data_IF_235649843236
#
_entry.id   IF_235649843236
#
_cell.length_a   1.000
_cell.length_b   1.000
_cell.length_c   1.000
_cell.angle_alpha   90.00
_cell.angle_beta   90.00
_cell.angle_gamma   90.00
#
_symmetry.space_group_name_H-M   'P 1'
#
loop_
_entity.id
_entity.type
_entity.pdbx_description
1 polymer ?
#
# COMPACT_ATOMS: atom_id res chain seq x y z
N UNK A 1 -64.77 -3.84 -7.39
CA UNK A 1 -63.63 -4.45 -7.15
C UNK A 1 -62.90 -3.90 -7.99
N UNK A 2 -62.24 -2.80 -7.99
CA UNK A 2 -60.98 -2.12 -8.57
C UNK A 2 -60.05 -2.64 -8.64
N UNK A 3 -58.94 -3.19 -8.59
CA UNK A 3 -57.65 -3.51 -8.82
C UNK A 3 -56.79 -2.36 -8.81
N UNK A 4 -55.52 -1.89 -8.18
CA UNK A 4 -54.92 -1.07 -8.09
C UNK A 4 -53.60 -1.69 -8.50
N UNK A 5 -52.72 -1.36 -9.77
CA UNK A 5 -51.68 -2.21 -10.47
C UNK A 5 -50.56 -1.08 -9.68
N UNK A 6 -50.05 -1.55 -8.96
CA UNK A 6 -48.97 -0.82 -8.44
C UNK A 6 -47.68 -0.81 -9.52
N UNK A 7 -47.47 0.14 -10.44
CA UNK A 7 -45.66 -0.34 -11.15
C UNK A 7 -44.45 0.54 -10.20
N UNK A 8 -43.88 -0.41 -10.14
CA UNK A 8 -42.63 -0.48 -9.10
C UNK A 8 -41.39 0.19 -10.38
N UNK A 9 -41.49 1.45 -10.60
CA UNK A 9 -40.45 2.13 -11.31
C UNK A 9 -38.94 1.79 -10.52
N UNK A 10 -38.05 0.73 -10.56
CA UNK A 10 -36.17 0.57 -10.69
C UNK A 10 -36.34 1.40 -11.15
N UNK A 11 -35.45 2.45 -9.99
CA UNK A 11 -34.36 3.36 -10.18
C UNK A 11 -32.72 2.76 -10.31
N UNK A 12 -32.24 2.18 -11.68
CA UNK A 12 -31.47 1.64 -12.16
C UNK A 12 -30.30 2.96 -11.61
N UNK A 13 -29.66 3.18 -10.81
CA UNK A 13 -28.60 4.15 -10.49
C UNK A 13 -27.57 3.54 -11.48
N UNK A 14 -26.92 4.17 -12.39
CA UNK A 14 -25.82 4.05 -13.20
C UNK A 14 -25.00 4.86 -12.38
N UNK A 15 -24.03 4.14 -11.96
CA UNK A 15 -22.67 4.50 -11.20
C UNK A 15 -21.68 4.81 -12.47
N UNK A 16 -22.01 5.84 -12.60
CA UNK A 16 -20.90 6.44 -14.03
C UNK A 16 -19.77 6.19 -13.66
N UNK A 17 -18.52 5.28 -14.00
CA UNK A 17 -17.60 5.24 -14.06
C UNK A 17 -16.67 6.50 -14.04
N UNK A 18 -15.73 6.59 -13.71
CA UNK A 18 -15.14 8.09 -13.77
C UNK A 18 -14.61 7.68 -15.45
N UNK A 19 -14.37 8.62 -16.39
CA UNK A 19 -13.92 8.85 -17.70
C UNK A 19 -12.88 8.66 -17.16
N UNK A 20 -11.47 8.11 -17.65
CA UNK A 20 -10.26 8.15 -17.41
C UNK A 20 -10.32 9.62 -18.71
N UNK A 21 -9.15 11.22 -18.26
CA UNK A 21 -9.25 12.46 -19.01
C UNK A 21 -8.20 11.87 -20.15
N UNK A 22 -8.75 12.06 -21.67
CA UNK A 22 -7.69 12.44 -22.42
C UNK A 22 -7.86 13.89 -23.18
N UNK A 23 -6.91 14.33 -23.31
CA UNK A 23 -6.99 15.84 -23.70
C UNK A 23 -5.88 15.56 -24.99
N UNK A 24 -6.73 16.32 -25.91
CA UNK A 24 -6.60 16.18 -27.40
C UNK A 24 -6.13 17.48 -27.95
N UNK A 25 -4.75 17.63 -28.46
CA UNK A 25 -4.45 19.30 -28.90
C UNK A 25 -3.95 18.75 -29.97
N UNK A 26 -3.37 20.29 -30.90
CA UNK A 26 -2.59 19.70 -32.43
C UNK A 26 -1.36 19.53 -32.07
N UNK A 27 -1.35 18.21 -32.39
CA UNK A 27 -0.12 17.49 -32.78
C UNK A 27 0.55 16.61 -31.07
N UNK A 28 -0.53 16.41 -30.01
CA UNK A 28 0.06 15.98 -28.89
C UNK A 28 -1.21 15.55 -28.53
N UNK A 29 -1.83 14.37 -27.46
CA UNK A 29 -2.64 13.69 -27.09
C UNK A 29 -1.88 13.63 -25.53
N UNK A 30 -2.17 13.71 -24.35
CA UNK A 30 -2.06 13.32 -23.03
C UNK A 30 -3.45 12.40 -22.47
N UNK A 31 -3.35 11.11 -22.03
CA UNK A 31 -4.23 10.32 -21.88
C UNK A 31 -3.91 9.78 -20.11
N UNK A 32 -4.41 9.18 -19.58
CA UNK A 32 -4.81 8.78 -18.41
C UNK A 32 -5.61 7.36 -18.48
N UNK A 33 -6.36 7.19 -19.51
CA UNK A 33 -7.41 6.07 -19.72
C UNK A 33 -6.55 4.84 -19.71
N UNK A 34 -5.66 4.28 -18.22
CA UNK A 34 -5.80 2.71 -17.83
C UNK A 34 -5.38 2.81 -16.70
N UNK A 35 -5.17 1.77 -16.05
CA UNK A 35 -5.37 1.60 -14.22
C UNK A 35 -4.46 2.27 -13.90
N UNK A 36 -4.87 2.58 -12.67
CA UNK A 36 -3.93 3.57 -11.89
C UNK A 36 -3.44 5.05 -12.47
N UNK A 37 -4.06 5.34 -13.89
CA UNK A 37 -4.38 6.80 -14.62
C UNK A 37 -4.53 7.53 -13.78
N UNK A 38 -4.11 8.93 -13.85
CA UNK A 38 -4.06 9.51 -13.22
C UNK A 38 -3.45 10.92 -13.89
N UNK A 39 -5.20 12.42 -14.14
CA UNK A 39 -4.75 13.18 -15.05
C UNK A 39 -5.97 13.83 -14.80
N UNK A 40 -6.34 15.04 -14.80
CA UNK A 40 -7.74 15.93 -14.06
C UNK A 40 -7.51 16.97 -15.07
N UNK A 41 -6.78 17.71 -15.54
CA UNK A 41 -7.20 18.43 -16.21
C UNK A 41 -6.10 18.96 -17.36
N UNK A 42 -5.82 19.04 -18.68
CA UNK A 42 -5.07 19.93 -19.19
C UNK A 42 -5.66 21.22 -19.86
N UNK A 43 -4.70 22.13 -20.42
CA UNK A 43 -5.09 23.37 -20.65
C UNK A 43 -3.52 23.93 -21.35
N UNK A 44 -3.50 24.66 -22.48
CA UNK A 44 -2.57 25.42 -22.92
C UNK A 44 -2.42 26.71 -22.78
N UNK A 45 -1.12 27.15 -21.90
CA UNK A 45 -1.47 28.49 -21.49
C UNK A 45 -0.68 29.41 -22.57
N UNK A 46 -0.68 31.11 -22.41
CA UNK A 46 -0.14 32.09 -23.28
C UNK A 46 1.25 31.84 -24.20
N UNK A 47 1.97 30.76 -23.68
CA UNK A 47 3.24 30.67 -24.07
C UNK A 47 3.35 29.35 -24.80
N UNK A 48 2.04 28.59 -25.11
CA UNK A 48 2.14 27.42 -25.67
C UNK A 48 2.57 26.56 -24.91
N UNK A 49 2.52 26.86 -23.93
CA UNK A 49 2.89 25.20 -22.49
C UNK A 49 2.03 24.63 -22.17
N UNK A 50 2.16 23.43 -22.13
CA UNK A 50 0.87 22.47 -21.70
C UNK A 50 0.40 22.29 -20.14
N UNK A 51 -0.27 22.64 -19.42
CA UNK A 51 -0.49 22.72 -17.84
C UNK A 51 -1.54 21.27 -17.69
N UNK A 52 -1.07 20.46 -17.19
CA UNK A 52 -1.41 19.54 -16.59
C UNK A 52 -1.54 19.09 -15.43
N UNK A 53 -3.08 19.30 -14.84
CA UNK A 53 -3.44 19.74 -13.28
C UNK A 53 -3.85 17.79 -12.60
N UNK A 54 -3.30 17.57 -11.48
CA UNK A 54 -3.75 16.89 -10.72
C UNK A 54 -3.97 17.33 -9.40
N UNK A 55 -5.36 16.61 -8.96
CA UNK A 55 -6.32 17.24 -7.72
C UNK A 55 -5.96 16.01 -6.87
N UNK A 56 -6.26 16.54 -5.33
CA UNK A 56 -6.42 14.72 -4.18
C UNK A 56 -7.52 14.63 -4.51
N UNK A 57 -7.77 13.50 -4.24
CA UNK A 57 -9.41 12.78 -4.04
C UNK A 57 -10.29 13.91 -2.77
N UNK A 58 -9.45 14.18 -2.00
CA UNK A 58 -10.03 14.80 -0.57
C UNK A 58 -9.22 16.30 0.33
N UNK A 59 -10.01 16.85 0.92
CA UNK A 59 -9.69 18.09 1.59
C UNK A 59 -9.78 17.99 2.42
N UNK A 60 -9.27 18.47 4.01
CA UNK A 60 -7.47 18.34 4.09
C UNK A 60 -7.29 16.99 3.72
N UNK A 61 -6.16 16.64 3.13
CA UNK A 61 -5.74 15.54 3.10
C UNK A 61 -3.45 15.83 3.84
N UNK A 62 -3.12 14.35 4.11
CA UNK A 62 -1.72 14.59 4.06
C UNK A 62 -1.32 13.99 2.66
N UNK A 63 -0.53 15.49 1.44
CA UNK A 63 -0.68 14.81 0.40
C UNK A 63 0.44 13.78 0.04
N UNK A 64 0.13 12.98 -1.08
CA UNK A 64 1.47 12.49 -1.46
C UNK A 64 1.04 12.53 -3.17
N UNK A 65 1.26 13.36 -3.55
CA UNK A 65 0.62 13.89 -5.21
C UNK A 65 0.97 12.69 -6.24
N UNK A 66 -0.10 12.24 -6.70
CA UNK A 66 0.24 11.02 -7.32
C UNK A 66 0.01 11.79 -8.94
N UNK A 67 0.59 11.36 -10.30
CA UNK A 67 0.26 11.47 -11.52
C UNK A 67 0.32 10.39 -12.23
N UNK A 68 -0.25 10.17 -13.14
CA UNK A 68 0.23 8.91 -14.25
C UNK A 68 -0.54 8.71 -15.39
N UNK A 69 0.24 9.00 -16.41
CA UNK A 69 -0.34 9.86 -17.86
C UNK A 69 0.24 9.25 -18.43
N UNK A 70 0.21 9.15 -20.18
CA UNK A 70 0.50 9.15 -21.55
C UNK A 70 0.40 10.33 -22.55
N UNK A 71 1.82 10.68 -23.11
CA UNK A 71 2.13 11.26 -24.12
C UNK A 71 1.79 10.85 -25.62
N UNK A 72 1.58 10.96 -26.11
CA UNK A 72 1.64 10.60 -27.80
C UNK A 72 1.44 11.51 -29.13
N UNK A 73 1.76 11.27 -30.16
CA UNK A 73 1.42 12.44 -31.00
C UNK A 73 0.47 12.45 -31.67
N UNK A 74 -0.28 13.52 -31.89
CA UNK A 74 -1.73 13.11 -32.53
C UNK A 74 -2.03 13.45 -33.85
N UNK A 75 -2.98 12.81 -34.56
CA UNK A 75 -2.68 12.98 -35.84
C UNK A 75 -2.13 12.07 -37.41
N UNK A 76 -2.44 12.60 -38.80
CA UNK A 76 -2.15 12.00 -39.83
C UNK A 76 -0.35 12.28 -39.82
N UNK A 77 0.15 11.52 -40.19
CA UNK A 77 1.60 11.93 -40.67
C UNK A 77 1.83 12.80 -41.21
N UNK A 78 1.36 14.08 -41.54
CA UNK A 78 1.44 15.33 -42.44
C UNK A 78 1.51 16.28 -42.21
N UNK A 79 1.48 16.31 -40.54
CA UNK A 79 1.85 17.82 -39.78
C UNK A 79 2.86 18.01 -39.17
N UNK A 80 3.23 19.06 -39.04
CA UNK A 80 5.06 18.91 -38.08
C UNK A 80 4.52 18.69 -37.14
N UNK A 81 4.93 17.26 -36.60
CA UNK A 81 4.78 16.91 -35.12
C UNK A 81 6.24 17.44 -34.68
N UNK A 82 6.27 18.24 -33.46
CA UNK A 82 6.59 18.65 -32.06
C UNK A 82 7.58 17.37 -31.43
N UNK A 83 9.27 17.32 -31.55
CA UNK A 83 9.95 16.44 -31.34
C UNK A 83 9.30 16.22 -29.76
N UNK A 84 9.16 17.56 -29.12
CA UNK A 84 9.27 17.65 -27.74
C UNK A 84 7.92 18.69 -27.15
N UNK A 85 7.66 18.60 -26.12
CA UNK A 85 6.53 19.38 -25.55
C UNK A 85 7.00 19.16 -24.35
N UNK A 86 6.81 20.90 -23.53
CA UNK A 86 6.97 21.18 -22.73
C UNK A 86 5.86 21.16 -21.75
N UNK A 87 6.05 20.42 -20.22
CA UNK A 87 4.24 20.50 -19.57
C UNK A 87 5.06 21.17 -18.34
N UNK A 88 4.25 21.21 -17.82
CA UNK A 88 4.03 22.28 -16.23
C UNK A 88 3.17 21.41 -15.44
N UNK A 89 3.84 20.16 -14.73
CA UNK A 89 2.41 19.77 -13.59
C UNK A 89 2.20 20.39 -12.54
N UNK A 90 0.58 20.76 -12.14
CA UNK A 90 0.18 21.28 -11.26
C UNK A 90 -0.20 20.04 -10.29
N UNK A 91 -0.35 20.58 -9.26
CA UNK A 91 -0.97 20.17 -7.63
C UNK A 91 -1.98 20.41 -6.97
N UNK A 92 -3.03 21.16 -6.85
CA UNK A 92 -3.92 22.04 -6.56
C UNK A 92 -2.22 23.01 -5.23
N UNK A 93 -1.88 23.62 -5.22
CA UNK A 93 -1.13 24.24 -4.42
C UNK A 93 -0.25 23.62 -3.31
N UNK A 94 -0.33 21.89 -3.44
CA UNK A 94 1.08 21.31 -2.85
C UNK A 94 2.09 20.81 -3.61
N UNK A 95 3.13 20.73 -2.65
CA UNK A 95 4.25 20.46 -3.56
C UNK A 95 4.66 19.26 -3.75
N UNK A 96 4.97 18.86 -5.30
CA UNK A 96 5.65 17.80 -5.90
C UNK A 96 6.64 16.61 -4.66
N UNK A 97 5.96 15.35 -4.67
CA UNK A 97 6.85 14.74 -3.86
C UNK A 97 7.56 13.35 -4.17
N UNK A 98 7.29 13.26 -5.54
CA UNK A 98 7.60 12.18 -6.16
C UNK A 98 8.78 12.52 -7.45
N UNK A 99 10.05 12.22 -7.72
CA UNK A 99 10.78 12.31 -8.80
C UNK A 99 10.26 11.40 -10.23
N UNK A 100 9.78 12.53 -11.09
CA UNK A 100 9.39 11.79 -12.40
C UNK A 100 9.72 10.84 -13.20
N UNK A 101 9.02 9.90 -13.38
CA UNK A 101 9.76 8.75 -14.07
C UNK A 101 9.13 8.17 -15.56
N UNK A 102 9.94 8.08 -16.45
CA UNK A 102 9.25 7.95 -17.66
C UNK A 102 9.17 6.42 -18.18
N UNK A 103 8.44 6.21 -18.75
CA UNK A 103 8.73 4.41 -19.24
C UNK A 103 7.81 4.59 -20.85
N UNK A 104 8.40 3.69 -21.75
CA UNK A 104 7.84 3.08 -23.06
C UNK A 104 6.85 1.77 -23.34
N UNK A 105 7.03 1.19 -22.08
CA UNK A 105 6.63 -0.11 -21.92
C UNK A 105 6.13 -0.29 -20.71
N UNK A 106 6.04 0.31 -19.96
CA UNK A 106 5.67 0.34 -18.23
C UNK A 106 6.60 -0.54 -17.58
N UNK A 107 6.96 -0.96 -18.17
CA UNK A 107 8.33 -2.26 -17.41
C UNK A 107 9.03 -1.16 -16.72
N UNK A 108 9.96 -0.83 -17.64
CA UNK A 108 11.47 -0.52 -17.68
C UNK A 108 11.09 1.14 -17.55
N UNK A 109 11.37 1.63 -15.93
CA UNK A 109 11.59 3.20 -15.67
C UNK A 109 12.50 3.42 -15.52
N UNK A 110 12.57 5.29 -15.85
CA UNK A 110 14.11 5.96 -15.49
C UNK A 110 13.63 7.19 -14.95
N UNK A 111 13.86 7.61 -14.59
CA UNK A 111 14.14 9.13 -14.02
C UNK A 111 14.18 10.44 -15.07
N UNK A 112 13.28 11.08 -15.53
CA UNK A 112 13.63 12.33 -16.43
C UNK A 112 13.86 13.21 -15.77
N UNK A 113 14.87 13.95 -16.82
CA UNK A 113 15.03 16.11 -15.92
C UNK A 113 14.04 16.91 -16.18
N UNK A 114 13.90 17.21 -15.03
CA UNK A 114 12.66 17.98 -14.14
C UNK A 114 13.21 19.87 -13.50
N UNK A 115 12.70 20.57 -13.50
CA UNK A 115 12.51 21.94 -12.64
C UNK A 115 11.61 21.81 -11.65
N UNK A 116 11.82 21.90 -10.59
CA UNK A 116 10.60 22.27 -9.47
C UNK A 116 10.42 23.94 -9.73
N UNK A 117 8.63 24.15 -9.85
CA UNK A 117 8.67 25.55 -9.49
C UNK A 117 7.44 25.73 -8.38
N UNK A 118 7.13 27.27 -8.40
CA UNK A 118 6.03 27.78 -7.04
C UNK A 118 5.08 26.97 -7.35
N UNK A 119 4.50 26.63 -8.76
CA UNK A 119 3.44 25.67 -9.89
C UNK A 119 3.42 24.58 -9.32
N UNK A 120 4.39 23.86 -9.36
CA UNK A 120 4.62 22.53 -9.24
C UNK A 120 6.28 21.91 -10.15
N UNK A 121 6.09 21.23 -10.92
CA UNK A 121 7.32 20.54 -12.08
C UNK A 121 7.11 20.85 -13.07
N UNK A 122 7.72 21.23 -13.84
CA UNK A 122 8.23 21.34 -15.50
C UNK A 122 9.07 20.14 -16.10
N UNK A 123 8.51 19.95 -17.25
CA UNK A 123 9.02 18.59 -17.89
C UNK A 123 9.57 18.96 -19.62
N UNK A 124 10.37 18.50 -20.06
CA UNK A 124 10.64 18.66 -21.75
C UNK A 124 10.28 17.02 -22.15
N UNK A 125 9.10 17.01 -22.48
CA UNK A 125 8.94 15.07 -22.85
C UNK A 125 9.07 14.76 -24.48
N UNK A 126 9.87 14.18 -25.22
CA UNK A 126 9.26 13.42 -25.72
C UNK A 126 7.86 13.32 -26.85
N UNK A 127 7.81 13.69 -27.72
CA UNK A 127 6.43 13.16 -28.49
C UNK A 127 6.84 12.41 -30.28
N UNK A 128 5.74 11.29 -29.72
CA UNK A 128 6.14 10.14 -30.89
C UNK A 128 4.89 9.81 -31.26
N UNK A 129 4.72 8.33 -32.57
CA UNK A 129 3.26 7.84 -32.23
C UNK A 129 3.22 6.39 -30.78
N UNK A 130 4.20 5.88 -30.55
CA UNK A 130 4.66 5.31 -29.47
C UNK A 130 4.43 6.38 -27.93
N UNK A 131 3.29 5.58 -27.09
CA UNK A 131 3.24 6.55 -26.08
C UNK A 131 4.39 6.35 -24.90
N UNK A 132 4.63 8.05 -24.59
CA UNK A 132 5.47 7.98 -23.46
C UNK A 132 4.63 7.80 -21.95
N UNK A 133 4.95 6.83 -21.11
CA UNK A 133 4.10 7.15 -19.59
C UNK A 133 5.49 8.18 -19.23
N UNK A 134 4.41 8.58 -18.26
CA UNK A 134 4.78 9.10 -17.03
C UNK A 134 4.30 9.18 -15.59
N UNK A 135 4.87 8.81 -14.62
CA UNK A 135 4.35 8.87 -13.56
C UNK A 135 4.92 9.19 -12.36
N UNK A 136 4.49 9.49 -11.48
CA UNK A 136 5.21 9.86 -9.89
C UNK A 136 6.23 8.79 -9.48
N UNK A 137 5.74 7.49 -9.39
CA UNK A 137 6.41 6.05 -9.12
C UNK A 137 5.90 5.19 -10.08
N UNK A 138 6.74 3.99 -10.29
CA UNK A 138 6.51 3.10 -10.70
C UNK A 138 5.40 2.41 -10.25
N UNK A 139 4.61 2.21 -11.35
CA UNK A 139 3.12 2.30 -11.13
C UNK A 139 3.52 0.39 -10.37
N UNK A 140 2.22 0.32 -9.41
CA UNK A 140 2.59 -1.25 -9.51
C UNK A 140 0.73 -1.35 -9.00
N UNK A 141 -0.09 -1.44 -10.26
CA UNK A 141 -1.78 -1.56 -10.25
C UNK A 141 -2.28 -2.82 -9.48
N UNK A 142 -3.31 -2.59 -9.56
CA UNK A 142 -4.09 -4.26 -9.14
C UNK A 142 -3.76 -4.94 -9.73
N UNK A 143 -3.78 -5.13 -10.78
CA UNK A 143 -3.63 -6.34 -12.00
C UNK A 143 -1.86 -6.78 -11.08
N UNK A 144 -0.66 -5.91 -11.41
CA UNK A 144 0.61 -6.66 -10.49
C UNK A 144 -0.15 -7.41 -9.46
N UNK A 145 -0.56 -7.15 -8.77
CA UNK A 145 -1.50 -7.63 -7.27
C UNK A 145 -1.68 -9.02 -7.36
N UNK A 146 -2.23 -8.92 -8.55
CA UNK A 146 -2.91 -10.23 -9.22
C UNK A 146 -2.30 -11.07 -9.65
N UNK A 147 -1.44 -10.71 -10.80
CA UNK A 147 -0.86 -11.71 -11.16
C UNK A 147 0.66 -12.15 -10.02
N UNK A 148 1.09 -11.89 -8.71
CA UNK A 148 1.82 -12.15 -8.11
C UNK A 148 0.90 -12.99 -7.19
N UNK A 149 -0.36 -12.78 -7.22
CA UNK A 149 -1.04 -13.81 -6.01
C UNK A 149 -1.16 -15.29 -7.10
N UNK A 150 -1.56 -15.26 -8.59
CA UNK A 150 -1.30 -16.20 -9.44
C UNK A 150 0.14 -17.20 -9.61
N UNK A 151 1.11 -16.25 -9.97
CA UNK A 151 2.22 -16.84 -9.72
C UNK A 151 2.43 -17.71 -8.23
N UNK A 152 2.32 -16.70 -6.65
CA UNK A 152 2.47 -17.54 -6.12
C UNK A 152 1.78 -19.28 -5.34
N UNK A 153 0.08 -19.12 -6.22
CA UNK A 153 -0.31 -19.64 -5.77
C UNK A 153 0.05 -20.89 -6.82
N UNK A 154 0.40 -20.87 -7.60
CA UNK A 154 1.32 -22.31 -8.85
C UNK A 154 3.09 -22.39 -7.98
N UNK A 155 3.63 -21.56 -7.38
CA UNK A 155 5.01 -22.36 -7.05
C UNK A 155 4.95 -22.65 -5.67
N UNK A 156 3.59 -22.23 -4.91
CA UNK A 156 3.69 -22.42 -3.28
C UNK A 156 2.76 -22.45 -3.20
N UNK A 157 1.63 -23.17 -3.93
CA UNK A 157 0.56 -23.98 -3.61
C UNK A 157 -0.49 -23.46 -2.31
N UNK A 158 -0.40 -21.63 -2.29
CA UNK A 158 -1.30 -20.97 -1.64
C UNK A 158 -2.62 -20.94 -2.22
N UNK A 159 -3.82 -20.76 -1.57
CA UNK A 159 -5.08 -20.54 -1.68
C UNK A 159 -5.16 -19.09 -1.40
N UNK A 160 -5.49 -17.84 -2.69
CA UNK A 160 -6.07 -17.05 -2.38
C UNK A 160 -7.49 -16.99 -2.37
N UNK A 161 -7.90 -16.50 -1.53
CA UNK A 161 -9.43 -15.85 -1.11
C UNK A 161 -9.93 -14.69 -0.95
N UNK A 162 -11.10 -14.06 -1.07
CA UNK A 162 -11.63 -13.42 -1.32
C UNK A 162 -12.03 -12.49 0.41
N UNK A 163 -11.32 -11.97 1.24
CA UNK A 163 -11.51 -11.43 2.59
C UNK A 163 -12.28 -10.45 2.52
N UNK A 164 -13.13 -10.03 1.08
CA UNK A 164 -14.52 -8.83 1.34
C UNK A 164 -14.06 -8.01 -0.12
N UNK A 165 -14.95 -7.16 0.29
CA UNK A 165 -15.08 -6.32 -1.11
C UNK A 165 -14.52 -4.82 -0.96
N UNK A 166 -13.81 -3.74 -2.04
CA UNK A 166 -14.60 -2.65 -1.21
C UNK A 166 -15.42 -1.89 -1.68
N UNK A 167 -14.91 -0.55 -1.58
CA UNK A 167 -16.46 0.14 -1.81
C UNK A 167 -17.04 0.32 -3.06
N UNK A 168 -15.89 0.23 -4.41
CA UNK A 168 -16.65 -0.50 -5.99
C UNK A 168 -16.96 -1.52 -5.80
N UNK A 169 -16.75 -2.47 -5.00
CA UNK A 169 -16.62 -4.01 -5.27
C UNK A 169 -16.04 -4.58 -6.19
N UNK A 170 -14.36 -4.01 -5.41
CA UNK A 170 -13.36 -4.70 -5.91
C UNK A 170 -12.52 -5.82 -4.88
N UNK A 171 -12.49 -6.88 -5.25
CA UNK A 171 -12.01 -8.25 -4.51
C UNK A 171 -10.76 -7.56 -3.73
N UNK A 172 -10.99 -7.81 -2.40
CA UNK A 172 -9.97 -7.62 -1.47
C UNK A 172 -9.27 -8.95 -1.45
N UNK A 173 -8.10 -9.48 -2.03
CA UNK A 173 -7.89 -10.68 -1.90
C UNK A 173 -6.66 -10.70 -0.65
N UNK A 174 -7.15 -12.13 -0.48
CA UNK A 174 -5.97 -12.56 0.48
C UNK A 174 -5.29 -14.07 0.80
N UNK A 175 -4.33 -14.40 1.47
CA UNK A 175 -4.04 -15.79 1.84
C UNK A 175 -3.81 -16.43 2.95
N UNK A 176 -3.53 -17.09 3.17
CA UNK A 176 -2.82 -17.49 5.08
C UNK A 176 -2.24 -18.86 4.09
N UNK A 177 -0.67 -18.90 5.42
CA UNK A 177 -0.08 -20.01 5.54
C UNK A 177 -0.55 -20.60 6.60
N UNK A 178 -0.77 -21.79 6.94
CA UNK A 178 -2.06 -22.10 7.99
C UNK A 178 -1.65 -23.21 8.26
N UNK A 179 -1.21 -24.22 9.57
CA UNK A 179 -1.69 -25.19 9.78
C UNK A 179 -2.71 -25.44 10.93
N UNK A 180 -3.72 -26.90 11.07
CA UNK A 180 -4.75 -26.51 11.87
C UNK A 180 -4.11 -26.44 13.74
N UNK A 181 -3.22 -27.44 13.62
CA UNK A 181 -2.45 -27.38 15.08
C UNK A 181 -1.70 -26.17 15.46
N UNK A 182 -1.74 -25.29 15.24
CA UNK A 182 -1.23 -23.73 15.28
C UNK A 182 -2.44 -22.83 15.58
N UNK A 183 -1.88 -22.01 16.61
CA UNK A 183 -3.09 -21.49 17.45
C UNK A 183 -2.35 -19.47 17.18
N UNK A 184 -0.98 -19.58 17.01
CA UNK A 184 -0.07 -18.29 16.97
C UNK A 184 -0.22 -17.73 15.58
N UNK A 185 -0.59 -16.50 15.66
CA UNK A 185 -1.07 -15.78 13.91
C UNK A 185 -0.14 -14.39 13.97
N UNK A 186 0.73 -14.50 13.03
CA UNK A 186 1.30 -13.46 12.10
C UNK A 186 0.12 -12.50 11.37
N UNK A 187 0.03 -10.95 11.12
CA UNK A 187 -0.29 -10.59 10.13
C UNK A 187 0.51 -9.89 9.31
N UNK A 188 0.48 -9.32 8.21
CA UNK A 188 0.93 -8.74 7.10
C UNK A 188 -0.12 -7.89 6.44
N UNK A 189 -0.17 -6.99 6.54
CA UNK A 189 -0.87 -5.84 5.71
C UNK A 189 -0.62 -4.69 4.48
N UNK A 190 -1.07 -4.35 3.62
CA UNK A 190 0.03 -3.15 2.85
C UNK A 190 -0.95 -2.47 1.97
N UNK A 191 -0.62 -1.60 1.52
CA UNK A 191 -0.75 -0.68 0.35
C UNK A 191 -2.71 0.20 0.94
N UNK A 192 -2.25 0.71 2.37
CA UNK A 192 -3.13 1.35 2.76
C UNK A 192 -3.59 2.97 1.66
N UNK A 193 -2.38 3.14 1.57
CA UNK A 193 -2.51 4.39 0.76
C UNK A 193 -1.91 3.80 -0.66
N UNK A 194 -2.37 4.45 -1.70
CA UNK A 194 -1.96 4.13 -3.31
C UNK A 194 -0.78 4.70 -3.46
N UNK A 195 -0.49 5.95 -3.45
CA UNK A 195 0.93 5.92 -3.87
C UNK A 195 2.13 4.77 -3.48
N UNK A 196 2.45 4.53 -2.66
CA UNK A 196 3.22 4.26 -1.36
C UNK A 196 3.50 2.62 -1.56
N UNK A 197 4.57 2.95 -3.27
CA UNK A 197 4.45 2.12 -4.34
C UNK A 197 6.12 1.04 -3.56
N UNK A 198 7.08 2.01 -3.06
CA UNK A 198 8.57 1.12 -2.35
C UNK A 198 7.88 0.07 -1.07
N UNK A 199 7.26 0.62 -0.32
CA UNK A 199 6.32 0.12 0.29
C UNK A 199 5.76 -1.86 0.16
N UNK A 200 5.07 -1.46 -0.97
CA UNK A 200 4.53 -2.87 -2.21
C UNK A 200 5.91 -3.46 -2.03
N UNK A 201 7.18 -2.89 -3.15
CA UNK A 201 8.04 -3.68 -3.40
C UNK A 201 8.71 -4.08 -2.23
N UNK A 202 8.95 -4.06 -1.13
CA UNK A 202 9.45 -4.35 0.42
C UNK A 202 8.65 -5.51 0.43
N UNK A 203 6.93 -5.53 0.67
CA UNK A 203 6.06 -6.31 1.15
C UNK A 203 6.42 -7.76 0.08
N UNK A 204 6.43 -7.44 -1.67
CA UNK A 204 6.68 -8.61 -2.70
C UNK A 204 7.89 -9.56 -1.56
N UNK A 205 8.93 -8.77 -1.68
CA UNK A 205 10.10 -9.25 -1.64
C UNK A 205 10.46 -9.72 0.27
N UNK A 206 9.80 -9.53 1.17
CA UNK A 206 9.78 -9.68 2.39
C UNK A 206 8.64 -11.24 2.26
N UNK A 207 7.44 -11.02 1.94
CA UNK A 207 6.72 -12.09 2.05
C UNK A 207 6.89 -13.24 1.42
N UNK A 208 7.77 -13.06 0.31
CA UNK A 208 7.82 -14.68 -0.89
C UNK A 208 9.63 -14.76 0.31
N UNK A 209 9.52 -14.81 1.07
CA UNK A 209 11.08 -15.24 2.23
C UNK A 209 9.79 -16.26 2.95
N UNK A 210 8.50 -16.10 3.50
CA UNK A 210 7.82 -17.19 3.87
C UNK A 210 6.76 -18.29 2.99
N UNK A 211 7.13 -17.58 1.76
CA UNK A 211 6.68 -18.57 0.75
C UNK A 211 7.84 -19.36 0.82
N UNK A 212 9.01 -19.09 0.55
CA UNK A 212 10.52 -20.35 0.29
C UNK A 212 10.07 -21.37 1.31
N UNK A 213 10.38 -22.34 0.86
CA UNK A 213 10.86 -24.02 1.72
C UNK A 213 12.20 -23.58 1.97
N UNK A 214 12.51 -23.37 3.25
CA UNK A 214 14.23 -23.38 4.17
C UNK A 214 13.74 -24.41 5.22
N UNK A 215 14.65 -24.83 5.59
CA UNK A 215 14.50 -24.81 7.66
C UNK A 215 13.84 -24.23 8.32
N UNK A 216 14.00 -22.58 8.25
CA UNK A 216 13.78 -22.09 9.23
C UNK A 216 12.25 -21.38 8.73
N UNK A 217 12.24 -21.39 7.53
CA UNK A 217 10.48 -21.21 7.55
C UNK A 217 9.40 -22.62 7.45
N UNK A 218 10.03 -23.66 7.44
CA UNK A 218 9.47 -25.18 7.76
C UNK A 218 9.26 -25.30 9.56
N UNK A 219 10.32 -24.83 10.28
CA UNK A 219 10.46 -24.33 12.01
C UNK A 219 9.26 -23.26 12.06
N UNK A 220 9.14 -22.34 11.40
CA UNK A 220 8.55 -20.81 11.52
C UNK A 220 6.79 -21.82 11.50
N UNK A 221 6.86 -22.14 10.33
CA UNK A 221 5.40 -22.55 10.18
C UNK A 221 4.59 -24.04 10.53
N UNK A 222 5.81 -24.44 11.47
CA UNK A 222 5.46 -25.60 12.62
C UNK A 222 4.31 -25.17 13.89
N UNK A 223 4.63 -23.75 14.15
CA UNK A 223 4.09 -23.07 15.16
C UNK A 223 3.24 -21.70 14.49
N UNK A 224 3.53 -21.13 13.78
CA UNK A 224 2.95 -20.13 13.24
C UNK A 224 1.89 -20.00 12.25
N UNK A 225 0.94 -19.77 12.64
CA UNK A 225 0.23 -19.28 11.16
C UNK A 225 0.31 -17.81 10.64
N UNK A 226 -0.02 -18.02 9.25
CA UNK A 226 0.54 -16.20 8.68
C UNK A 226 -0.96 -15.93 8.37
N UNK A 227 -1.80 -14.74 8.19
CA UNK A 227 -2.48 -13.78 7.26
C UNK A 227 -2.18 -12.84 6.80
N UNK A 228 -2.06 -12.72 5.41
CA UNK A 228 -1.36 -11.86 4.59
C UNK A 228 -2.81 -10.99 3.39
N UNK A 229 -2.71 -9.68 3.79
CA UNK A 229 -3.73 -8.98 2.62
C UNK A 229 -2.85 -8.03 1.81
N UNK A 230 -2.08 -8.33 0.53
CA UNK A 230 -1.18 -7.41 0.49
C UNK A 230 -1.67 -5.53 -0.06
N UNK A 231 -2.81 -5.90 -0.71
CA UNK A 231 -4.07 -4.56 -1.02
C UNK A 231 -4.86 -4.29 -0.61
N UNK A 232 -4.92 -3.40 0.27
CA UNK A 232 -6.39 -3.21 1.03
C UNK A 232 -6.60 -2.05 0.69
N UNK A 233 -6.55 -1.34 0.30
CA UNK A 233 -7.23 0.18 -0.99
C UNK A 233 -7.13 -0.23 -2.71
N UNK A 234 -7.44 -1.06 -3.14
CA UNK A 234 -7.77 -1.24 -4.38
C UNK A 234 -8.34 -0.04 -5.59
N UNK A 235 -9.82 0.45 -4.54
CA UNK A 235 -10.12 1.44 -4.98
C UNK A 235 -9.06 2.42 -5.20
N UNK A 236 -8.47 3.15 -4.36
CA UNK A 236 -7.49 3.80 -4.47
C UNK A 236 -6.18 3.66 -5.28
N UNK A 237 -6.27 2.50 -5.56
CA UNK A 237 -5.20 2.24 -6.39
C UNK A 237 -5.67 2.22 -8.20
N UNK A 238 -6.58 1.72 -8.20
CA UNK A 238 -7.38 2.08 -9.28
C UNK A 238 -7.59 3.96 -9.81
N UNK A 239 -8.03 4.27 -9.10
CA UNK A 239 -8.68 5.69 -9.26
C UNK A 239 -7.37 6.52 -9.37
N UNK A 240 -6.04 6.14 -8.59
CA UNK A 240 -5.11 7.12 -9.15
C UNK A 240 -4.99 8.26 -7.40
N UNK A 241 -6.07 7.81 -6.49
CA UNK A 241 -5.94 8.55 -5.42
C UNK A 241 -4.72 8.89 -4.79
N UNK A 242 -4.19 10.10 -4.03
CA UNK A 242 -3.10 10.67 -3.54
C UNK A 242 -2.75 9.40 -1.83
N UNK A 243 -3.97 9.33 -1.32
CA UNK A 243 -4.08 8.96 -0.33
C UNK A 243 -5.61 8.10 0.13
N UNK A 244 -6.75 8.40 0.36
CA UNK A 244 -7.51 8.10 0.73
C UNK A 244 -8.19 6.69 0.11
N UNK A 245 -9.04 5.77 0.33
CA UNK A 245 -9.89 4.87 0.28
C UNK A 245 -11.18 5.58 -0.35
N UNK A 246 -11.51 5.10 -1.50
CA UNK A 246 -13.08 5.68 -2.24
C UNK A 246 -13.95 6.20 -1.23
N UNK A 247 -13.99 5.56 -0.05
CA UNK A 247 -14.87 6.17 1.03
C UNK A 247 -14.79 7.06 1.83
N UNK A 248 -13.13 8.52 1.04
CA UNK A 248 -13.15 9.69 1.70
C UNK A 248 -12.19 9.59 2.75
N UNK A 249 -11.67 8.26 3.08
CA UNK A 249 -11.41 8.15 4.41
C UNK A 249 -9.46 7.43 4.34
N UNK A 250 -8.63 8.27 5.14
CA UNK A 250 -7.44 7.83 5.03
C UNK A 250 -7.60 5.83 6.05
N UNK A 251 -7.48 4.67 5.34
CA UNK A 251 -7.56 3.73 5.92
C UNK A 251 -6.63 3.31 7.12
N UNK A 252 -5.81 3.87 7.41
CA UNK A 252 -4.47 4.25 8.47
C UNK A 252 -5.12 5.05 9.84
N UNK A 253 -6.08 5.44 9.83
CA UNK A 253 -6.72 6.17 10.87
C UNK A 253 -8.05 5.43 10.65
N UNK A 254 -8.37 4.86 10.43
CA UNK A 254 -9.44 3.94 10.69
C UNK A 254 -9.32 2.35 11.64
N UNK A 255 -8.50 1.86 11.73
CA UNK A 255 -8.26 0.97 12.90
C UNK A 255 -9.34 0.79 13.92
N UNK A 256 -9.62 1.68 14.54
CA UNK A 256 -10.72 1.96 15.87
C UNK A 256 -11.97 2.32 15.65
N UNK A 257 -12.29 2.42 14.29
CA UNK A 257 -14.13 2.86 13.55
C UNK A 257 -14.54 2.21 13.12
N UNK A 258 -13.52 1.38 11.82
CA UNK A 258 -13.87 0.51 10.93
C UNK A 258 -15.12 1.13 9.94
N UNK A 259 -15.00 2.27 9.83
CA UNK A 259 -15.98 3.01 8.95
C UNK A 259 -16.00 2.14 7.44
N UNK A 260 -14.99 2.06 7.11
CA UNK A 260 -14.64 1.38 5.69
C UNK A 260 -15.10 -0.05 5.58
N UNK A 261 -15.35 -0.31 4.17
CA UNK A 261 -15.53 -2.21 3.89
C UNK A 261 -14.15 -2.36 3.96
N UNK A 262 -12.75 -1.73 3.50
CA UNK A 262 -11.88 -2.17 3.50
C UNK A 262 -11.04 -2.74 4.71
N UNK A 263 -11.54 -1.73 5.56
CA UNK A 263 -10.60 -2.09 7.23
C UNK A 263 -11.93 -3.44 8.24
N UNK A 264 -12.78 -3.30 7.82
CA UNK A 264 -13.99 -4.06 8.51
C UNK A 264 -13.44 -5.63 8.07
N UNK A 265 -13.22 -5.52 6.63
CA UNK A 265 -13.09 -6.98 5.65
C UNK A 265 -12.16 -6.94 6.68
N UNK A 266 -11.18 -7.06 7.06
CA UNK A 266 -9.56 -7.55 7.77
C UNK A 266 -9.76 -7.88 9.21
N UNK A 267 -10.53 -6.42 9.98
CA UNK A 267 -11.04 -6.76 11.45
C UNK A 267 -11.88 -8.32 11.75
N UNK A 268 -12.84 -8.39 10.43
CA UNK A 268 -13.70 -9.66 10.94
C UNK A 268 -13.01 -10.98 10.37
N UNK A 269 -11.70 -10.79 10.10
CA UNK A 269 -11.14 -12.35 9.76
C UNK A 269 -10.26 -12.23 10.90
N UNK A 270 -9.45 -10.76 11.63
CA UNK A 270 -8.59 -11.22 12.92
C UNK A 270 -9.64 -11.62 14.13
N UNK A 271 -11.37 -11.17 14.09
CA UNK A 271 -12.15 -11.66 14.96
C UNK A 271 -12.65 -12.88 15.15
N UNK A 272 -12.68 -13.76 13.83
CA UNK A 272 -12.71 -15.37 12.97
C UNK A 272 -11.67 -15.88 13.72
N UNK A 273 -10.58 -15.12 13.70
CA UNK A 273 -8.74 -15.82 14.03
C UNK A 273 -9.30 -16.27 16.06
N UNK A 274 -9.52 -15.37 16.30
CA UNK A 274 -9.93 -15.17 17.67
C UNK A 274 -10.41 -15.79 18.65
N UNK A 275 -11.91 -15.78 17.94
CA UNK A 275 -13.32 -16.58 18.05
C UNK A 275 -12.82 -18.29 17.98
N UNK A 276 -11.86 -18.35 17.28
CA UNK A 276 -11.54 -20.11 16.84
C UNK A 276 -10.32 -20.36 17.68
N UNK A 277 -9.94 -19.43 19.35
CA UNK A 277 -9.02 -19.84 19.46
C UNK A 277 -7.76 -19.08 19.22
N UNK A 278 -7.98 -18.76 17.96
CA UNK A 278 -6.09 -18.22 17.75
C UNK A 278 -5.81 -16.91 18.23
N UNK A 279 -4.21 -16.81 18.49
CA UNK A 279 -3.81 -15.83 19.27
C UNK A 279 -3.05 -15.06 17.71
N UNK A 280 -3.31 -13.84 18.12
CA UNK A 280 -2.66 -12.43 17.17
C UNK A 280 -1.45 -12.47 18.21
N UNK A 281 -0.02 -12.81 17.71
CA UNK A 281 1.25 -12.40 18.52
C UNK A 281 1.79 -10.90 17.50
N UNK A 282 1.75 -10.49 16.20
CA UNK A 282 2.32 -9.24 16.01
C UNK A 282 1.07 -8.88 14.79
N UNK A 283 1.39 -7.83 14.58
CA UNK A 283 1.19 -6.31 12.77
C UNK A 283 1.87 -6.38 12.46
N UNK A 284 2.08 -6.36 10.79
CA UNK A 284 2.56 -5.67 10.34
C UNK A 284 2.15 -4.87 9.21
N UNK A 285 2.65 -3.72 9.04
CA UNK A 285 1.74 -2.92 7.76
C UNK A 285 2.97 -1.94 7.20
N UNK A 286 2.89 -2.63 5.16
CA UNK A 286 3.87 -1.66 4.48
C UNK A 286 3.53 -0.34 3.98
N UNK A 287 4.35 0.12 3.91
CA UNK A 287 4.26 2.04 3.80
C UNK A 287 5.32 2.57 3.09
N UNK A 288 5.46 3.72 2.63
CA UNK A 288 6.54 4.45 1.87
C UNK A 288 6.13 6.27 2.35
N UNK A 289 7.48 6.60 2.66
CA UNK A 289 7.55 7.60 3.08
C UNK A 289 8.78 8.37 2.91
N UNK A 290 9.27 9.39 3.15
CA UNK A 290 10.43 10.81 2.08
C UNK A 290 11.53 9.39 3.09
N UNK A 291 11.91 8.60 3.59
CA UNK A 291 13.14 7.74 4.20
C UNK A 291 12.86 6.29 4.93
N UNK A 292 13.71 5.64 5.06
CA UNK A 292 13.49 4.60 5.53
C UNK A 292 13.25 4.44 7.01
N UNK A 293 12.45 3.75 7.76
CA UNK A 293 11.77 4.02 9.22
C UNK A 293 10.60 3.25 9.57
N UNK A 294 11.16 2.50 10.57
CA UNK A 294 9.88 1.51 11.79
C UNK A 294 9.42 2.19 12.72
N UNK A 295 8.38 2.41 12.39
CA UNK A 295 7.30 3.02 13.36
C UNK A 295 7.09 2.08 14.31
N UNK A 296 7.40 2.09 15.59
CA UNK A 296 7.09 0.78 16.52
C UNK A 296 6.14 0.95 18.02
N UNK A 297 5.98 0.17 18.53
CA UNK A 297 5.45 0.59 19.90
C UNK A 297 6.66 1.03 20.47
N UNK A 298 6.77 1.75 21.81
CA UNK A 298 7.46 1.49 22.80
C UNK A 298 7.90 0.07 23.52
N UNK A 299 9.03 0.07 23.88
CA UNK A 299 8.87 -1.15 25.28
C UNK A 299 8.52 -0.66 26.27
N UNK A 300 7.15 -1.68 26.71
CA UNK A 300 6.24 -1.66 27.68
C UNK A 300 5.88 -2.85 28.18
N UNK A 301 5.63 -2.69 29.73
CA UNK A 301 5.30 -4.30 29.61
C UNK A 301 3.73 -4.23 29.79
N UNK A 302 2.78 -4.33 29.23
CA UNK A 302 1.70 -3.63 28.14
C UNK A 302 1.57 -4.32 27.01
N UNK A 303 3.02 -4.46 26.50
CA UNK A 303 3.18 -5.35 24.88
C UNK A 303 3.99 -6.50 25.72
N UNK A 304 3.32 -7.55 25.17
CA UNK A 304 4.07 -9.23 24.81
C UNK A 304 4.63 -9.40 23.55
N UNK A 305 5.83 -10.22 23.34
CA UNK A 305 7.14 -9.72 24.14
C UNK A 305 7.66 -8.22 24.23
N UNK A 306 8.20 -7.23 25.29
CA UNK A 306 7.63 -6.23 24.71
C UNK A 306 9.29 -5.46 24.35
N UNK A 307 10.50 -6.38 24.18
CA UNK A 307 11.88 -6.12 23.46
C UNK A 307 11.63 -6.89 21.98
N UNK A 308 10.81 -7.79 21.66
CA UNK A 308 10.59 -8.55 20.61
C UNK A 308 11.12 -7.66 18.99
N UNK A 309 10.69 -6.70 19.18
CA UNK A 309 10.82 -5.63 17.69
C UNK A 309 12.20 -5.06 17.69
N UNK A 310 12.81 -4.90 19.23
CA UNK A 310 13.76 -3.96 19.27
C UNK A 310 14.78 -5.24 18.85
N UNK A 311 15.05 -6.06 19.67
CA UNK A 311 16.20 -7.55 18.96
C UNK A 311 16.21 -7.77 17.55
N UNK A 312 14.43 -7.67 16.99
CA UNK A 312 14.81 -8.18 15.52
C UNK A 312 15.23 -6.86 14.67
N UNK A 313 15.01 -5.47 15.63
CA UNK A 313 15.81 -4.42 14.58
C UNK A 313 17.09 -4.56 14.64
N UNK A 314 17.65 -4.82 15.74
CA UNK A 314 19.32 -5.02 16.13
C UNK A 314 19.89 -5.75 15.06
N UNK A 315 19.15 -6.99 15.34
CA UNK A 315 19.88 -8.03 14.22
C UNK A 315 19.41 -7.78 12.65
N UNK A 316 18.30 -7.39 12.06
CA UNK A 316 18.16 -6.28 10.58
C UNK A 316 19.44 -5.86 10.67
N UNK A 317 19.52 -4.86 11.58
CA UNK A 317 21.37 -3.99 11.43
C UNK A 317 22.12 -4.80 11.55
N UNK A 318 22.54 -5.62 12.06
CA UNK A 318 23.60 -6.19 12.16
C UNK A 318 23.53 -7.28 10.66
N UNK A 319 23.08 -7.84 10.02
CA UNK A 319 22.34 -8.45 8.93
C UNK A 319 23.01 -7.46 7.15
N UNK A 320 22.26 -6.27 7.36
CA UNK A 320 22.64 -4.97 6.61
C UNK A 320 23.77 -4.02 6.82
N UNK A 321 24.63 -4.37 7.86
CA UNK A 321 25.48 -3.36 8.22
C UNK A 321 25.85 -2.98 6.93
N UNK A 322 26.57 -1.88 6.88
CA UNK A 322 27.00 -1.47 5.45
C UNK A 322 26.38 -1.01 4.35
N UNK A 323 25.67 -1.52 4.13
CA UNK A 323 24.20 -1.23 3.11
C UNK A 323 23.11 -0.27 3.59
N UNK A 324 22.64 -0.43 4.38
CA UNK A 324 21.04 0.09 5.09
C UNK A 324 21.50 0.17 6.94
N UNK A 325 20.78 1.72 6.95
CA UNK A 325 20.75 1.89 8.42
C UNK A 325 19.28 1.60 8.63
N UNK A 326 19.20 1.20 9.57
CA UNK A 326 17.94 0.55 10.80
C UNK A 326 17.79 2.29 11.27
N UNK A 327 16.25 2.68 10.93
CA UNK A 327 15.76 3.89 12.06
C UNK A 327 14.40 3.14 12.76
N UNK A 328 14.82 3.24 13.67
CA UNK A 328 13.22 2.93 14.66
C UNK A 328 13.01 4.20 15.38
N UNK A 329 12.01 4.33 15.11
CA UNK A 329 10.93 5.54 15.59
C UNK A 329 9.88 4.98 16.78
N UNK A 330 10.07 4.70 17.97
CA UNK A 330 9.09 4.03 19.00
C UNK A 330 7.88 5.37 19.04
N UNK A 331 6.97 4.78 19.56
CA UNK A 331 5.74 6.06 19.53
C UNK A 331 4.43 5.19 19.52
N UNK A 332 3.38 5.99 20.38
CA UNK A 332 2.07 5.96 20.47
C UNK A 332 1.17 6.32 19.77
N UNK A 333 -0.01 6.41 19.19
CA UNK A 333 -1.06 7.38 18.41
C UNK A 333 -2.84 6.44 19.29
N UNK A 334 -2.55 6.92 20.70
CA UNK A 334 -3.72 6.66 20.94
C UNK A 334 -5.44 7.43 20.43
N UNK A 335 -6.44 6.15 20.37
CA UNK A 335 -7.55 7.31 19.43
C UNK A 335 -7.07 7.53 18.13
N UNK A 336 -6.20 7.14 17.62
CA UNK A 336 -5.71 8.14 15.98
C UNK A 336 -6.42 6.93 15.17
N UNK A 337 -7.17 5.49 15.00
CA UNK A 337 -7.28 4.67 14.38
C UNK A 337 -5.80 3.92 13.72
N UNK A 338 -4.84 3.97 13.99
CA UNK A 338 -3.70 3.68 13.02
C UNK A 338 -3.43 2.39 13.82
N UNK A 339 -2.95 1.39 12.52
CA UNK A 339 -2.73 -0.15 12.57
C UNK A 339 -1.66 -0.65 13.71
N UNK A 340 -0.63 0.17 13.76
CA UNK A 340 0.08 -0.30 14.98
C UNK A 340 -0.50 -0.33 16.20
N UNK A 341 -1.02 0.82 16.65
CA UNK A 341 -2.07 1.23 17.59
C UNK A 341 -2.99 0.24 17.62
N UNK A 342 -3.85 -0.23 16.83
CA UNK A 342 -4.91 -1.21 17.06
C UNK A 342 -4.24 -2.47 17.48
N UNK A 343 -3.04 -2.94 17.10
CA UNK A 343 -2.47 -4.39 17.94
C UNK A 343 -1.80 -4.11 18.96
N UNK A 344 -1.45 -2.88 19.39
CA UNK A 344 -1.45 -2.70 20.91
C UNK A 344 -2.45 -2.46 21.62
N UNK A 345 -2.98 -1.88 21.73
CA UNK A 345 -4.54 -1.22 22.45
C UNK A 345 -5.49 -3.04 22.54
N UNK A 346 -5.46 -3.62 21.64
CA UNK A 346 -6.83 -4.76 21.37
C UNK A 346 -5.69 -6.15 21.57
N UNK A 347 -4.44 -6.28 21.37
CA UNK A 347 -3.98 -7.71 20.80
C UNK A 347 -3.15 -7.86 22.30
N UNK A 348 -2.51 -6.31 22.93
CA UNK A 348 -1.36 -6.37 23.45
C UNK A 348 0.12 -6.89 22.44
N UNK A 349 0.11 -6.67 21.41
CA UNK A 349 1.21 -7.33 20.88
C UNK A 349 1.88 -6.16 20.07
N UNK A 350 3.11 -5.86 19.82
CA UNK A 350 3.98 -5.43 18.62
C UNK A 350 2.87 -5.10 16.93
N UNK A 351 2.64 -4.02 17.01
CA UNK A 351 2.00 -3.34 15.87
C UNK A 351 3.21 -2.52 15.19
N UNK A 352 3.51 -3.12 14.08
CA UNK A 352 4.95 -2.40 12.92
C UNK A 352 4.69 -1.21 11.49
N UNK A 353 5.05 -0.66 11.53
CA UNK A 353 4.55 0.06 10.02
C UNK A 353 6.34 0.40 9.82
N UNK A 354 6.10 -0.42 8.76
CA UNK A 354 7.54 -0.49 7.71
C UNK A 354 7.10 0.41 6.68
N UNK A 355 8.12 1.56 7.09
CA UNK A 355 8.13 2.94 6.04
C UNK A 355 9.87 2.97 5.12
N UNK A 356 9.08 2.50 3.61
CA UNK A 356 10.63 2.84 2.58
C UNK A 356 10.60 4.00 2.07
N UNK A 357 11.66 4.76 2.21
CA UNK A 357 12.16 5.87 0.97
C UNK A 357 11.32 5.61 -0.36
N UNK A 358 10.63 7.06 -0.80
CA UNK A 358 10.16 7.29 -1.85
C UNK A 358 11.06 7.28 -2.98
N UNK A 359 12.29 7.33 -2.83
CA UNK A 359 13.62 7.05 -3.98
C UNK A 359 14.13 6.06 -3.58
N UNK A 360 13.70 5.29 -2.88
CA UNK A 360 14.46 3.90 -2.41
C UNK A 360 15.03 3.05 -3.54
N UNK A 361 16.41 2.82 -3.66
CA UNK A 361 16.37 1.76 -5.19
C UNK A 361 15.75 0.65 -5.04
N UNK A 362 15.30 0.00 -5.48
CA UNK A 362 14.29 -1.60 -6.02
C UNK A 362 15.14 -2.40 -5.23
N UNK A 363 16.44 -2.47 -6.04
CA UNK A 363 17.04 -3.28 -5.72
C UNK A 363 17.42 -3.44 -4.61
N UNK A 364 18.20 -2.48 -3.23
CA UNK A 364 18.22 -2.20 -2.13
C UNK A 364 16.82 -2.45 -1.36
N UNK A 365 15.46 -1.87 -1.72
CA UNK A 365 14.44 -2.07 -1.06
C UNK A 365 14.09 -3.80 -0.96
N UNK A 366 14.58 -4.58 -1.78
CA UNK A 366 14.41 -5.81 -1.94
C UNK A 366 15.28 -6.69 -1.03
N UNK A 367 16.41 -5.98 -1.23
CA UNK A 367 17.56 -6.63 -0.63
C UNK A 367 17.31 -6.51 1.25
N UNK A 368 16.87 -5.65 1.74
CA UNK A 368 16.51 -4.75 2.98
C UNK A 368 14.89 -5.62 3.41
N UNK A 369 14.24 -5.71 2.69
CA UNK A 369 12.99 -6.48 3.41
C UNK A 369 13.18 -8.12 3.03
N UNK A 370 14.42 -8.51 2.47
CA UNK A 370 14.73 -10.03 2.52
C UNK A 370 15.35 -10.41 3.71
N UNK A 371 16.01 -9.29 3.98
CA UNK A 371 16.65 -9.35 5.28
C UNK A 371 15.74 -9.35 6.40
N UNK A 372 15.17 -8.34 6.61
CA UNK A 372 13.91 -7.90 7.32
C UNK A 372 13.20 -9.11 7.83
N UNK A 373 12.02 -10.15 6.77
CA UNK A 373 11.53 -11.29 6.79
C UNK A 373 12.46 -12.44 7.53
N UNK A 374 13.85 -12.86 7.20
CA UNK A 374 14.83 -13.50 7.53
C UNK A 374 14.89 -13.50 9.24
N UNK A 375 15.15 -12.33 9.60
CA UNK A 375 15.28 -11.78 10.96
C UNK A 375 14.34 -12.05 11.79
N UNK A 376 13.18 -11.38 10.81
CA UNK A 376 11.64 -11.93 11.96
C UNK A 376 11.37 -13.35 12.09
N UNK A 377 11.66 -14.00 10.86
CA UNK A 377 11.58 -15.33 11.50
C UNK A 377 12.18 -16.12 12.67
N UNK A 378 13.49 -15.49 12.08
CA UNK A 378 14.58 -16.41 13.50
C UNK A 378 14.18 -15.21 14.85
N UNK A 379 13.87 -14.00 15.18
CA UNK A 379 13.49 -13.62 16.23
C UNK A 379 11.62 -14.36 16.89
N UNK A 380 11.28 -14.56 15.87
CA UNK A 380 9.42 -15.41 16.21
C UNK A 380 10.00 -16.69 17.02
N UNK A 381 11.07 -17.18 15.59
CA UNK A 381 11.07 -18.99 16.47
C UNK A 381 11.69 -18.81 17.87
N UNK A 382 12.50 -17.89 17.77
CA UNK A 382 13.71 -17.91 19.41
C UNK A 382 12.63 -17.25 20.48
N UNK A 383 11.41 -16.96 20.41
CA UNK A 383 10.80 -16.05 21.21
C UNK A 383 9.86 -17.44 21.95
N UNK A 384 10.36 -17.59 23.17
CA UNK A 384 9.52 -18.59 24.17
C UNK A 384 7.68 -18.26 23.62
N UNK A 385 7.41 -19.48 23.20
CA UNK A 385 5.37 -19.41 23.38
C UNK A 385 5.19 -18.69 24.39
N UNK A 386 5.57 -18.68 25.82
CA UNK A 386 4.94 -17.68 27.66
C UNK A 386 5.26 -16.43 27.16
N UNK A 387 6.64 -15.75 26.26
CA UNK A 387 6.66 -14.62 26.19
C UNK A 387 5.54 -13.54 25.70
N UNK A 388 4.31 -14.63 24.49
CA UNK A 388 3.57 -13.98 23.86
C UNK A 388 2.33 -13.46 24.80
N UNK A 389 2.33 -13.94 26.35
CA UNK A 389 1.26 -13.23 27.35
C UNK A 389 1.87 -12.60 28.19
N UNK A 390 1.00 -11.49 28.69
CA UNK A 390 0.96 -10.72 29.55
C UNK A 390 0.99 -11.96 30.81
N UNK A 391 2.02 -11.57 31.42
CA UNK A 391 2.36 -12.03 32.70
C UNK A 391 1.58 -11.80 33.69
N UNK A 392 0.06 -12.02 34.06
CA UNK A 392 -1.08 -11.07 35.10
C UNK A 392 -0.48 -11.04 36.48
N UNK A 393 -0.19 -9.69 36.60
CA UNK A 393 0.26 -8.84 38.14
C UNK A 393 0.53 -9.86 39.43
N UNK A 394 1.66 -10.48 39.51
CA UNK A 394 1.54 -11.26 40.68
C UNK A 394 2.03 -10.34 42.19
N UNK A 395 0.62 -9.91 42.45
CA UNK A 395 0.48 -8.93 43.66
C UNK A 395 -0.53 -8.08 43.49
N UNK A 396 -1.99 -8.89 43.81
CA UNK A 396 -3.21 -7.65 44.02
C UNK A 396 -4.34 -8.08 43.33
N UNK A 397 -5.25 -9.27 44.34
CA UNK A 397 -6.61 -9.24 43.98
C UNK A 397 -7.30 -8.37 43.35
N UNK A 398 -7.33 -7.67 42.56
CA UNK A 398 -8.64 -6.99 41.31
C UNK A 398 -8.01 -5.86 40.43
N UNK A 399 -9.14 -6.74 39.84
CA UNK A 399 -9.05 -6.12 37.64
C UNK A 399 -7.64 -6.31 37.25
N UNK A 400 -8.07 -7.71 36.79
CA UNK A 400 -7.44 -8.41 35.60
C UNK A 400 -8.48 -9.24 35.23
N UNK A 401 -9.57 -8.47 34.52
CA UNK A 401 -10.29 -9.62 34.01
C UNK A 401 -10.36 -9.26 32.43
N UNK A 402 -10.03 -10.43 31.26
CA UNK A 402 -9.65 -10.53 30.22
C UNK A 402 -10.18 -10.11 29.05
#
# INVERSE_FOLDING_TARGET
MFRLFFIALGFASFLASPVALACEFEGVTFSADFEAGKLDSCEVDENGTYVLSFLPEDKPINPSPWYYFSVTAAGDSSSKQAEKVDVVLTFDGYTPRYLPKVSYDQKSWKITAFDTTEQGMTLSLPVSKRPLYVAAQRPIPNSVYTNWLQQAEQDFAIKPFTIGKSTEGRTLSAFTLEKPENTEWVIFVGRQHPPEVTGAVAMFSFLNQFLTTTSETSAFLSRFNVLIVPNINPDGVANGHWRHSLGHKDLNRDWNVFSQPETRAVKRYLDKITDAGGKIVMGMDFHSTHNNVFYTIPVDESIAPSNMVVDWLADLQTQTKGVFKVVDKPGTSPGKGVFKQFFADVYHVHGVTYEVGDNEPNEKTRYVAKHAANTLIDTLIATPAEAFYIKACAGEAASCEQ
#
